data_IF_617133206183
#
_entry.id   IF_617133206183
#
_cell.length_a   1.000
_cell.length_b   1.000
_cell.length_c   1.000
_cell.angle_alpha   90.00
_cell.angle_beta   90.00
_cell.angle_gamma   90.00
#
_symmetry.space_group_name_H-M   'P 1'
#
loop_
_entity.id
_entity.type
_entity.pdbx_description
1 polymer ?
#
# COMPACT_ATOMS: atom_id res chain seq x y z
N UNK A 1 37.39 -20.76 -12.78
CA UNK A 1 36.44 -19.85 -11.60
C UNK A 1 36.32 -18.34 -12.65
N UNK A 2 35.13 -18.45 -13.11
CA UNK A 2 35.01 -17.11 -13.50
C UNK A 2 34.37 -15.93 -12.68
N UNK A 3 35.90 -15.17 -12.20
CA UNK A 3 35.35 -13.91 -11.58
C UNK A 3 34.04 -12.74 -12.33
N UNK A 4 32.95 -13.55 -11.20
CA UNK A 4 31.51 -12.95 -11.11
C UNK A 4 31.41 -11.42 -10.83
N UNK A 5 32.04 -10.37 -11.05
CA UNK A 5 31.78 -9.11 -11.12
C UNK A 5 30.45 -8.84 -11.72
N UNK A 6 29.52 -8.88 -10.89
CA UNK A 6 28.81 -8.60 -11.01
C UNK A 6 28.30 -7.05 -11.92
N UNK A 7 28.57 -6.80 -13.00
CA UNK A 7 28.64 -5.53 -13.53
C UNK A 7 27.25 -4.44 -13.18
N UNK A 8 28.55 -2.91 -13.48
CA UNK A 8 27.30 -2.26 -13.47
C UNK A 8 25.96 -2.08 -14.42
N UNK A 9 25.86 -2.92 -15.04
CA UNK A 9 24.73 -3.43 -15.64
C UNK A 9 23.92 -4.10 -15.52
N UNK A 10 24.04 -5.03 -14.42
CA UNK A 10 22.95 -5.67 -13.60
C UNK A 10 21.98 -4.58 -12.90
N UNK A 11 22.58 -3.51 -12.42
CA UNK A 11 21.98 -2.25 -11.74
C UNK A 11 20.51 -1.92 -11.93
N UNK A 12 20.15 -1.90 -13.62
CA UNK A 12 18.53 -1.31 -13.88
C UNK A 12 18.09 -2.87 -13.78
N UNK A 13 18.36 -4.03 -14.01
CA UNK A 13 17.47 -5.28 -13.55
C UNK A 13 17.43 -4.95 -12.16
N UNK A 14 18.30 -5.29 -11.31
CA UNK A 14 17.67 -5.32 -9.79
C UNK A 14 16.89 -4.02 -9.40
N UNK A 15 16.96 -3.29 -10.36
CA UNK A 15 16.20 -2.00 -10.02
C UNK A 15 14.82 -2.40 -10.31
N UNK A 16 14.49 -2.89 -11.22
CA UNK A 16 13.94 -2.76 -12.37
C UNK A 16 12.36 -4.41 -11.04
N UNK A 17 13.03 -5.35 -10.78
CA UNK A 17 12.93 -6.38 -10.18
C UNK A 17 12.43 -5.77 -8.57
N UNK A 18 13.34 -4.96 -8.18
CA UNK A 18 13.17 -4.27 -7.00
C UNK A 18 11.90 -3.47 -6.64
N UNK A 19 11.69 -2.33 -7.78
CA UNK A 19 10.71 -1.59 -7.96
C UNK A 19 9.46 -2.47 -7.77
N UNK A 20 9.38 -3.26 -8.42
CA UNK A 20 7.65 -4.33 -8.59
C UNK A 20 7.62 -4.99 -7.00
N UNK A 21 8.58 -5.16 -6.17
CA UNK A 21 8.61 -6.38 -5.20
C UNK A 21 8.20 -5.13 -4.34
N UNK A 22 9.12 -3.60 -4.18
CA UNK A 22 8.82 -3.02 -2.97
C UNK A 22 7.61 -2.30 -3.16
N UNK A 23 7.37 -2.05 -4.22
CA UNK A 23 6.20 -1.22 -4.84
C UNK A 23 4.44 -1.64 -4.59
N UNK A 24 4.59 -3.18 -4.28
CA UNK A 24 3.75 -3.69 -4.15
C UNK A 24 2.46 -3.71 -2.75
N UNK A 25 2.97 -3.83 -1.92
CA UNK A 25 2.64 -2.77 -0.68
C UNK A 25 1.78 -1.68 -0.54
N UNK A 26 2.74 -0.66 -1.23
CA UNK A 26 2.35 0.63 -1.36
C UNK A 26 1.47 0.94 -2.48
N UNK A 27 1.44 0.19 -3.21
CA UNK A 27 0.04 -0.23 -4.30
C UNK A 27 -1.08 -0.18 -4.10
N UNK A 28 -1.27 -1.60 -3.22
CA UNK A 28 -2.51 -1.76 -2.29
C UNK A 28 -2.95 -0.92 -1.07
N UNK A 29 -1.74 -0.22 -0.39
CA UNK A 29 -2.72 0.71 0.57
C UNK A 29 -2.91 1.81 -0.37
N UNK A 30 -2.04 2.68 -1.18
CA UNK A 30 -2.25 3.56 -1.77
C UNK A 30 -3.86 3.45 -2.62
N UNK A 31 -3.99 2.44 -3.44
CA UNK A 31 -5.68 2.56 -4.34
C UNK A 31 -6.84 1.93 -2.87
N UNK A 32 -6.01 1.59 -1.88
CA UNK A 32 -7.29 1.69 -0.59
C UNK A 32 -7.90 2.83 -0.18
N UNK A 33 -6.44 3.63 0.36
CA UNK A 33 -6.83 4.87 0.99
C UNK A 33 -7.26 5.80 -0.22
N UNK A 34 -6.96 5.64 -1.12
CA UNK A 34 -7.67 6.85 -2.63
C UNK A 34 -8.97 6.63 -2.30
N UNK A 35 -9.56 5.29 -2.41
CA UNK A 35 -11.05 5.28 -1.92
C UNK A 35 -11.52 5.95 -1.14
N UNK A 36 -11.17 5.42 0.45
CA UNK A 36 -11.01 6.26 1.49
C UNK A 36 -11.31 7.53 1.48
N UNK A 37 -10.40 8.15 0.96
CA UNK A 37 -10.02 9.97 0.78
C UNK A 37 -11.37 10.44 0.04
N UNK A 38 -11.09 9.96 -1.65
CA UNK A 38 -12.45 9.93 -2.04
C UNK A 38 -13.66 9.87 -1.65
N UNK A 39 -14.05 9.44 -0.75
CA UNK A 39 -15.62 9.35 0.38
C UNK A 39 -15.26 10.77 1.55
N UNK A 40 -14.07 10.99 1.41
CA UNK A 40 -14.09 12.52 2.28
C UNK A 40 -14.30 12.08 3.69
N UNK A 41 -12.94 10.96 4.00
CA UNK A 41 -12.70 10.31 5.15
C UNK A 41 -10.53 10.14 5.02
N UNK A 42 -9.61 10.85 5.91
CA UNK A 42 -8.90 9.83 6.20
C UNK A 42 -8.27 9.23 7.07
N UNK A 43 -7.98 7.71 6.29
CA UNK A 43 -7.28 6.85 7.29
C UNK A 43 -5.91 6.53 7.70
N UNK A 44 -5.66 7.59 8.70
CA UNK A 44 -3.66 6.95 9.18
C UNK A 44 -3.87 5.88 10.03
N UNK A 45 -4.76 4.72 10.35
CA UNK A 45 -4.69 3.78 10.89
C UNK A 45 -3.49 2.89 9.59
N UNK A 46 -3.79 3.01 8.24
CA UNK A 46 -3.45 2.02 7.44
C UNK A 46 -2.16 0.90 7.61
N UNK A 47 -0.93 1.99 8.54
CA UNK A 47 -0.03 1.01 9.47
C UNK A 47 -0.24 0.25 10.21
N UNK A 48 -1.04 0.37 11.24
CA UNK A 48 -1.87 -0.55 11.80
C UNK A 48 -2.80 -1.57 10.91
N UNK A 49 -3.29 -1.52 10.08
CA UNK A 49 -3.76 -2.73 9.49
C UNK A 49 -2.99 -3.36 8.34
N UNK A 50 -1.92 -2.53 7.74
CA UNK A 50 -0.76 -3.40 6.92
C UNK A 50 -0.12 -4.49 7.80
N UNK A 51 0.37 -4.62 9.04
CA UNK A 51 0.54 -4.99 10.39
C UNK A 51 -0.19 -6.05 10.43
N UNK A 52 -0.98 -5.50 11.29
CA UNK A 52 -2.50 -6.71 11.39
C UNK A 52 -2.13 -7.57 10.12
N UNK A 53 -2.63 -7.52 9.14
CA UNK A 53 -2.89 -7.78 8.14
C UNK A 53 -1.30 -8.51 7.47
N UNK A 54 -0.49 -8.43 7.46
CA UNK A 54 0.95 -9.68 7.73
C UNK A 54 0.62 -10.32 8.49
N UNK A 55 0.16 -10.13 9.69
CA UNK A 55 0.34 -10.97 10.49
C UNK A 55 -0.73 -12.11 10.65
N UNK A 56 -2.13 -11.89 10.46
CA UNK A 56 -2.95 -12.82 10.33
C UNK A 56 -2.74 -13.36 8.59
N UNK A 57 -2.03 -12.37 7.69
CA UNK A 57 -1.63 -13.46 6.70
C UNK A 57 -0.90 -14.64 6.70
N UNK A 58 0.19 -14.39 7.32
CA UNK A 58 1.18 -15.80 8.06
C UNK A 58 0.85 -16.22 8.91
N UNK A 59 -0.08 -16.24 9.85
CA UNK A 59 -0.71 -17.17 10.99
C UNK A 59 -1.88 -17.95 10.23
N UNK A 60 -2.74 -17.56 9.53
CA UNK A 60 -3.22 -18.57 8.50
C UNK A 60 -2.86 -18.74 7.61
N UNK A 61 -1.83 -18.50 6.60
CA UNK A 61 -0.96 -19.95 6.11
C UNK A 61 0.00 -20.32 6.49
N UNK A 62 0.31 -20.24 7.47
CA UNK A 62 1.18 -21.35 8.81
C UNK A 62 -0.16 -22.15 9.46
N UNK A 63 -1.25 -22.27 9.74
CA UNK A 63 -2.24 -23.17 10.05
C UNK A 63 -3.09 -24.04 9.14
N UNK A 64 -3.18 -23.15 8.01
CA UNK A 64 -3.59 -24.08 6.39
C UNK A 64 -2.96 -24.61 5.44
N UNK A 65 -1.93 -24.13 5.16
CA UNK A 65 -1.08 -24.51 4.38
C UNK A 65 -0.79 -23.82 3.01
N UNK A 66 -2.13 -22.46 3.13
CA UNK A 66 -2.77 -22.53 2.11
C UNK A 66 -2.01 -20.80 1.98
N UNK A 67 -0.79 -20.26 1.40
CA UNK A 67 -1.05 -18.58 1.14
C UNK A 67 -2.13 -18.00 0.34
N UNK A 68 -2.67 -18.10 -0.17
CA UNK A 68 -3.99 -17.90 -0.56
C UNK A 68 -4.88 -17.41 0.43
N UNK A 69 -5.23 -18.51 1.44
CA UNK A 69 -5.93 -18.28 2.42
C UNK A 69 -5.77 -17.14 3.59
N UNK A 70 -4.36 -17.33 3.63
CA UNK A 70 -3.91 -16.04 4.66
C UNK A 70 -3.89 -14.64 3.80
N UNK A 71 -4.06 -14.78 2.54
CA UNK A 71 -4.24 -13.28 1.54
C UNK A 71 -5.49 -12.94 1.81
N UNK A 72 -7.07 -13.86 1.54
CA UNK A 72 -7.98 -13.54 2.02
C UNK A 72 -8.23 -13.16 3.89
N UNK A 73 -7.55 -13.68 4.60
CA UNK A 73 -7.33 -13.20 5.93
C UNK A 73 -7.06 -11.66 6.39
N UNK A 74 -6.26 -11.52 5.59
CA UNK A 74 -5.09 -10.76 5.68
C UNK A 74 -6.44 -9.02 5.00
N UNK A 75 -7.35 -9.56 3.79
CA UNK A 75 -8.14 -8.67 3.74
C UNK A 75 -9.34 -8.46 4.62
N UNK A 76 -9.37 -9.69 4.96
CA UNK A 76 -10.43 -9.38 5.65
C UNK A 76 -10.37 -8.50 7.17
N UNK A 77 -9.38 -9.25 8.00
CA UNK A 77 -8.68 -8.43 8.95
C UNK A 77 -8.52 -6.77 8.67
N UNK A 78 -8.20 -6.41 7.49
CA UNK A 78 -8.48 -4.98 6.98
C UNK A 78 -9.44 -4.59 7.06
N UNK A 79 -10.18 -5.37 5.99
CA UNK A 79 -11.39 -5.06 5.88
C UNK A 79 -12.46 -4.24 7.55
N UNK A 80 -12.17 -5.48 8.55
CA UNK A 80 -12.60 -4.98 9.80
C UNK A 80 -12.19 -3.98 10.52
N UNK A 81 -10.70 -3.73 10.25
CA UNK A 81 -9.95 -2.24 11.01
C UNK A 81 -10.87 -1.13 10.35
N UNK A 82 -10.50 -1.61 8.92
CA UNK A 82 -11.07 -0.17 8.08
C UNK A 82 -12.98 -0.15 8.58
N UNK A 83 -13.85 -1.00 8.64
CA UNK A 83 -15.09 -1.06 9.15
C UNK A 83 -14.92 0.10 10.69
N UNK A 84 -14.16 -0.63 11.53
CA UNK A 84 -14.14 0.19 12.79
C UNK A 84 -13.48 0.96 13.14
N UNK A 85 -12.78 1.81 12.22
CA UNK A 85 -12.15 3.05 12.19
C UNK A 85 -13.66 4.19 11.22
N UNK A 86 -13.89 3.66 10.31
CA UNK A 86 -15.37 4.41 9.68
C UNK A 86 -16.40 4.56 10.77
N UNK A 87 -16.54 3.75 11.35
CA UNK A 87 -17.74 3.09 12.77
C UNK A 87 -17.02 4.76 13.75
N UNK A 88 -15.83 4.39 13.97
CA UNK A 88 -15.58 5.38 15.21
C UNK A 88 -15.88 6.93 15.20
N UNK A 89 -15.05 7.16 13.77
CA UNK A 89 -15.27 8.19 12.80
C UNK A 89 -16.73 8.54 12.39
N UNK A 90 -17.31 8.03 12.29
CA UNK A 90 -19.11 8.70 12.04
C UNK A 90 -20.03 9.17 13.32
N UNK A 91 -19.13 9.01 14.63
CA UNK A 91 -19.62 9.27 16.10
C UNK A 91 -19.17 11.13 15.96
N UNK A 92 -20.15 12.04 16.25
CA UNK A 92 -20.05 13.36 16.41
C UNK A 92 -18.91 13.91 17.45
N UNK A 93 -18.21 14.71 16.82
CA UNK A 93 -16.97 15.42 17.55
C UNK A 93 -15.82 14.67 17.30
N UNK A 94 -15.65 13.34 16.51
CA UNK A 94 -14.67 12.46 16.27
C UNK A 94 -13.72 12.96 15.15
N UNK A 95 -12.19 13.00 15.23
CA UNK A 95 -11.31 13.80 14.36
C UNK A 95 -10.76 12.35 13.91
N UNK A 96 -10.84 12.47 12.35
CA UNK A 96 -10.39 11.09 11.86
C UNK A 96 -8.81 10.39 11.78
N UNK A 97 -7.90 11.75 11.88
CA UNK A 97 -6.73 11.65 12.14
C UNK A 97 -6.42 10.79 13.41
N UNK A 98 -7.00 11.94 14.59
CA UNK A 98 -6.79 11.05 15.76
C UNK A 98 -6.82 9.25 15.84
N UNK A 99 -8.05 9.08 15.54
CA UNK A 99 -8.85 7.61 15.64
C UNK A 99 -7.84 6.85 14.93
N UNK A 100 -7.46 7.26 13.35
CA UNK A 100 -6.17 6.81 12.57
C UNK A 100 -4.68 6.23 13.49
N UNK A 101 -4.53 7.48 14.14
CA UNK A 101 -3.30 7.15 15.07
C UNK A 101 -3.72 6.03 16.28
N UNK A 102 -4.94 6.75 16.82
CA UNK A 102 -4.72 5.25 17.58
C UNK A 102 -5.06 4.08 17.49
N UNK A 103 -5.63 3.77 16.05
CA UNK A 103 -5.98 2.38 15.36
C UNK A 103 -4.28 1.90 14.42
N UNK A 104 -3.86 2.54 14.38
CA UNK A 104 -2.34 2.36 13.95
C UNK A 104 -1.44 1.67 14.64
N UNK A 105 -1.66 2.09 16.54
CA UNK A 105 -0.87 1.61 17.26
C UNK A 105 -1.62 0.53 17.74
N UNK A 106 -3.13 0.53 18.27
CA UNK A 106 -3.60 -0.36 18.18
C UNK A 106 -3.56 -1.45 17.51
N UNK A 107 -3.47 -1.55 16.54
CA UNK A 107 -3.37 -2.35 15.06
C UNK A 107 -1.93 -3.55 15.19
N UNK A 108 -0.86 -2.33 15.12
CA UNK A 108 0.60 -2.87 15.43
C UNK A 108 0.57 -3.70 16.82
N UNK A 109 0.33 -2.82 18.03
CA UNK A 109 0.52 -3.72 19.30
C UNK A 109 -0.22 -5.19 19.39
N UNK A 110 -1.52 -5.19 18.71
CA UNK A 110 -2.41 -6.31 19.04
C UNK A 110 -1.61 -7.16 17.72
N UNK A 111 -0.85 -6.85 16.52
CA UNK A 111 -0.23 -7.59 15.37
C UNK A 111 0.77 -8.62 16.43
N UNK A 112 1.77 -7.56 17.41
CA UNK A 112 2.97 -7.82 17.91
C UNK A 112 2.23 -9.10 18.98
N UNK A 113 1.71 -8.60 19.92
CA UNK A 113 0.76 -9.66 20.96
C UNK A 113 0.96 -10.67 20.07
N UNK A 114 -0.23 -10.98 19.48
CA UNK A 114 -0.92 -11.97 18.24
C UNK A 114 0.07 -12.82 17.57
N UNK A 115 1.47 -12.32 17.08
CA UNK A 115 1.92 -12.90 16.60
C UNK A 115 3.53 -13.10 16.59
N UNK A 116 3.99 -13.30 18.47
CA UNK A 116 4.82 -13.85 18.63
C UNK A 116 5.22 -14.84 18.51
N UNK A 117 3.77 -15.58 18.92
CA UNK A 117 4.21 -17.25 18.47
C UNK A 117 4.73 -17.86 16.74
N UNK A 118 4.36 -16.93 16.17
CA UNK A 118 4.42 -16.64 14.60
C UNK A 118 6.50 -16.39 13.64
N UNK A 119 7.03 -16.33 15.10
CA UNK A 119 8.09 -15.28 14.67
C UNK A 119 8.96 -16.59 14.55
N UNK A 120 9.25 -17.93 14.71
CA UNK A 120 9.89 -19.09 14.39
C UNK A 120 9.90 -19.66 13.55
N UNK A 121 8.17 -20.03 13.54
CA UNK A 121 7.40 -21.40 12.44
C UNK A 121 7.89 -20.53 10.71
N UNK A 122 7.84 -20.95 9.95
CA UNK A 122 7.90 -20.98 8.68
C UNK A 122 6.17 -21.51 7.96
N UNK A 123 5.41 -20.30 7.21
CA UNK A 123 4.60 -20.51 6.64
C UNK A 123 5.05 -20.99 5.35
N UNK A 124 3.51 -21.36 4.44
CA UNK A 124 3.19 -21.00 2.66
C UNK A 124 3.81 -20.31 2.12
N UNK A 125 4.87 -19.85 1.54
CA UNK A 125 4.51 -18.68 0.46
C UNK A 125 3.70 -18.52 -0.65
N UNK A 126 3.44 -17.26 -1.40
CA UNK A 126 2.69 -16.68 -2.13
C UNK A 126 3.69 -17.31 -3.31
N UNK A 127 3.24 -18.13 -4.74
CA UNK A 127 3.95 -18.37 -5.61
C UNK A 127 4.61 -17.10 -6.54
N UNK A 128 5.97 -17.23 -6.97
CA UNK A 128 5.92 -16.08 -7.96
C UNK A 128 6.04 -16.70 -9.67
N UNK A 129 5.62 -15.85 -10.63
CA UNK A 129 5.57 -16.53 -11.93
C UNK A 129 6.99 -15.71 -12.46
N UNK A 130 7.63 -16.74 -13.45
CA UNK A 130 9.14 -16.77 -13.52
C UNK A 130 8.71 -16.05 -14.93
N UNK A 131 8.78 -15.04 -15.59
CA UNK A 131 8.76 -14.09 -16.77
C UNK A 131 10.19 -14.59 -17.58
N UNK A 132 11.08 -15.06 -16.19
CA UNK A 132 12.26 -14.88 -17.30
C UNK A 132 12.96 -16.91 -17.24
N UNK A 133 12.04 -17.02 -17.45
CA UNK A 133 12.56 -18.95 -17.62
C UNK A 133 13.36 -19.06 -19.80
N UNK A 134 13.00 -18.45 -19.93
CA UNK A 134 13.95 -17.75 -21.68
C UNK A 134 15.26 -17.96 -21.40
N UNK A 135 15.79 -17.14 -19.79
CA UNK A 135 17.27 -16.11 -19.56
C UNK A 135 17.69 -17.28 -19.24
N UNK A 136 19.55 -17.55 -19.25
CA UNK A 136 20.31 -18.29 -18.57
C UNK A 136 20.93 -17.48 -17.64
N UNK A 137 20.55 -16.23 -17.81
CA UNK A 137 21.23 -14.79 -17.03
C UNK A 137 20.37 -15.19 -15.54
N UNK A 138 21.37 -15.56 -14.60
CA UNK A 138 20.28 -15.22 -13.34
C UNK A 138 19.51 -13.66 -12.79
N UNK A 139 20.40 -12.59 -13.14
CA UNK A 139 20.21 -11.73 -12.66
C UNK A 139 18.70 -11.13 -13.60
N UNK A 140 18.24 -11.57 -14.57
CA UNK A 140 17.22 -11.24 -15.50
C UNK A 140 16.32 -12.74 -14.90
N UNK A 141 16.24 -13.83 -14.60
CA UNK A 141 15.12 -14.32 -13.72
C UNK A 141 14.73 -13.82 -12.62
N UNK A 142 15.59 -13.42 -12.02
CA UNK A 142 15.35 -12.47 -10.40
C UNK A 142 14.66 -11.08 -10.54
N UNK A 143 14.81 -10.52 -11.61
CA UNK A 143 14.53 -9.49 -11.89
C UNK A 143 13.15 -9.53 -12.62
N UNK A 144 12.80 -10.90 -13.25
CA UNK A 144 11.76 -10.95 -13.99
C UNK A 144 10.63 -11.84 -13.04
N UNK A 145 11.00 -12.41 -11.75
CA UNK A 145 10.24 -13.10 -11.09
C UNK A 145 9.46 -12.03 -10.56
N UNK A 146 8.09 -12.41 -10.72
CA UNK A 146 6.58 -11.44 -10.48
C UNK A 146 5.41 -12.68 -10.05
N UNK A 147 5.48 -11.62 -8.63
CA UNK A 147 4.20 -12.05 -8.07
C UNK A 147 2.78 -12.24 -8.55
N UNK A 148 2.10 -13.06 -8.28
CA UNK A 148 0.61 -12.32 -8.93
C UNK A 148 -0.40 -11.64 -7.57
N UNK A 149 0.22 -11.39 -6.65
CA UNK A 149 -0.24 -10.10 -6.00
C UNK A 149 -0.10 -8.81 -7.00
N UNK A 150 0.83 -8.62 -7.11
CA UNK A 150 1.66 -7.66 -8.03
C UNK A 150 0.67 -6.99 -9.58
N UNK A 151 0.73 -8.25 -10.08
CA UNK A 151 -0.55 -8.16 -11.24
C UNK A 151 -1.72 -8.12 -11.18
N UNK A 152 -2.06 -8.56 -9.89
CA UNK A 152 -3.72 -8.25 -9.50
C UNK A 152 -3.91 -6.48 -8.68
N UNK A 153 -2.49 -5.71 -8.38
CA UNK A 153 -2.67 -4.61 -7.92
C UNK A 153 -2.47 -3.61 -9.12
N UNK A 154 -1.69 -4.13 -10.26
CA UNK A 154 -1.53 -3.62 -11.45
C UNK A 154 -2.74 -3.45 -12.45
N UNK A 155 -3.70 -5.07 -11.97
CA UNK A 155 -4.98 -4.56 -12.87
C UNK A 155 -6.04 -4.03 -12.01
N UNK A 156 -5.83 -3.51 -10.82
CA UNK A 156 -7.43 -2.81 -9.48
C UNK A 156 -6.81 -1.52 -10.02
N UNK A 157 -5.78 -0.70 -10.55
CA UNK A 157 -5.70 0.14 -10.63
C UNK A 157 -6.68 1.03 -12.21
N UNK A 158 -6.82 0.65 -13.30
CA UNK A 158 -7.61 0.94 -14.13
C UNK A 158 -9.03 0.81 -13.83
N UNK A 159 -9.33 -0.69 -13.37
CA UNK A 159 -10.17 -1.15 -12.90
C UNK A 159 -10.90 0.48 -11.66
N UNK A 160 -10.18 0.46 -10.80
CA UNK A 160 -11.22 1.51 -9.80
C UNK A 160 -11.12 3.36 -10.79
N UNK A 161 -10.01 3.42 -11.52
CA UNK A 161 -9.82 4.44 -12.47
C UNK A 161 -11.27 4.23 -13.61
N UNK A 162 -11.51 3.28 -14.23
CA UNK A 162 -13.04 3.43 -14.95
C UNK A 162 -13.90 3.38 -13.89
N UNK A 163 -14.20 2.85 -12.66
CA UNK A 163 -15.05 2.48 -11.98
C UNK A 163 -15.73 3.98 -11.29
N UNK A 164 -14.70 4.90 -10.97
CA UNK A 164 -14.49 5.94 -10.28
C UNK A 164 -15.31 6.98 -11.48
N UNK A 165 -15.25 6.90 -12.85
CA UNK A 165 -15.63 7.29 -13.84
C UNK A 165 -16.81 6.99 -13.97
N UNK A 166 -17.26 6.06 -14.33
CA UNK A 166 -18.44 5.37 -15.06
C UNK A 166 -19.48 4.99 -14.39
N UNK A 167 -19.24 4.59 -13.00
CA UNK A 167 -20.23 3.91 -12.33
C UNK A 167 -20.68 4.48 -11.49
N UNK A 168 -22.17 3.91 -11.09
CA UNK A 168 -23.14 4.75 -9.94
C UNK A 168 -21.87 4.74 -8.16
N UNK A 169 -21.55 3.71 -8.26
CA UNK A 169 -20.88 3.44 -6.90
C UNK A 169 -19.51 4.45 -6.98
N UNK A 170 -19.12 4.74 -7.69
CA UNK A 170 -17.63 5.79 -7.87
C UNK A 170 -18.50 7.66 -7.80
N UNK A 171 -19.54 7.47 -8.71
CA UNK A 171 -20.55 9.03 -8.89
C UNK A 171 -20.86 8.99 -7.08
N UNK A 172 -21.00 8.07 -6.32
CA UNK A 172 -21.46 8.24 -4.84
C UNK A 172 -20.05 8.70 -4.09
N UNK A 173 -19.62 7.59 -4.23
CA UNK A 173 -18.07 8.28 -3.54
C UNK A 173 -17.77 9.75 -3.56
N UNK A 174 -17.37 10.21 -5.11
CA UNK A 174 -17.41 11.33 -5.20
C UNK A 174 -17.71 12.68 -4.55
N UNK A 175 -19.11 11.88 -4.81
CA UNK A 175 -20.20 13.25 -4.24
C UNK A 175 -20.28 13.46 -2.74
N UNK A 176 -20.07 12.00 -1.82
CA UNK A 176 -19.72 11.92 -0.65
C UNK A 176 -18.52 12.53 -0.09
N UNK A 177 -17.24 12.61 -0.84
CA UNK A 177 -16.45 13.22 -0.52
C UNK A 177 -16.04 14.97 -1.38
N UNK A 178 -16.92 15.53 -2.13
CA UNK A 178 -17.49 16.86 -2.17
C UNK A 178 -17.81 17.68 -1.52
N UNK A 179 -18.91 16.73 -1.03
CA UNK A 179 -20.14 17.44 -0.43
C UNK A 179 -20.83 16.60 0.18
N UNK A 180 -21.32 15.78 1.68
CA UNK A 180 -22.07 15.29 2.49
C UNK A 180 -23.55 15.97 2.31
N UNK A 181 -23.54 17.09 2.24
CA UNK A 181 -24.61 17.92 2.29
C UNK A 181 -25.78 17.26 0.68
N UNK A 182 -24.97 17.58 -0.56
CA UNK A 182 -25.51 17.22 -1.88
C UNK A 182 -26.00 15.85 -1.77
N UNK A 183 -24.96 14.94 -1.37
CA UNK A 183 -25.08 13.11 -1.06
C UNK A 183 -26.50 12.78 -0.76
N UNK A 184 -26.47 13.98 0.93
CA UNK A 184 -27.86 13.27 1.68
C UNK A 184 -29.33 13.97 0.96
N UNK A 185 -29.09 15.06 0.04
CA UNK A 185 -30.00 16.03 -0.70
C UNK A 185 -30.50 14.80 -1.99
N UNK A 186 -29.72 14.03 -2.24
CA UNK A 186 -30.25 13.12 -3.27
C UNK A 186 -30.90 11.65 -2.43
N UNK A 187 -30.91 11.77 -1.28
CA UNK A 187 -31.51 10.90 -0.48
C UNK A 187 -30.31 9.42 0.01
N UNK A 188 -29.40 10.05 -0.10
CA UNK A 188 -28.16 8.82 0.18
C UNK A 188 -27.43 8.92 1.37
N UNK A 189 -27.50 7.90 1.83
CA UNK A 189 -26.33 7.73 3.42
C UNK A 189 -25.27 8.09 3.28
N UNK A 190 -24.75 8.85 3.77
CA UNK A 190 -23.11 9.47 3.48
C UNK A 190 -22.08 8.79 4.29
N UNK A 191 -23.09 7.76 5.24
CA UNK A 191 -22.60 7.24 6.89
C UNK A 191 -22.43 5.88 6.07
N UNK A 192 -23.10 5.04 5.18
CA UNK A 192 -23.04 3.83 4.30
C UNK A 192 -22.35 3.91 3.47
N UNK A 193 -22.23 5.10 3.04
CA UNK A 193 -20.72 5.43 1.49
C UNK A 193 -19.57 5.13 2.15
N UNK A 194 -18.88 5.65 2.84
CA UNK A 194 -18.20 6.33 3.87
C UNK A 194 -17.54 4.81 4.52
N UNK A 195 -18.62 4.31 5.18
CA UNK A 195 -18.39 3.31 5.95
C UNK A 195 -17.73 1.98 4.61
N UNK A 196 -18.56 1.64 3.50
CA UNK A 196 -18.10 0.91 2.60
C UNK A 196 -16.64 1.20 2.14
N UNK A 197 -16.33 2.46 1.43
CA UNK A 197 -15.51 3.08 1.03
C UNK A 197 -14.10 2.94 2.16
N UNK A 198 -14.31 3.07 3.10
CA UNK A 198 -12.83 2.87 4.12
C UNK A 198 -12.94 1.25 4.36
N UNK A 199 -14.17 0.41 4.28
CA UNK A 199 -14.01 -1.18 4.45
C UNK A 199 -13.20 -1.81 3.15
N UNK A 200 -13.18 -1.33 1.81
CA UNK A 200 -12.48 -1.65 0.86
C UNK A 200 -11.42 -1.16 0.92
N UNK A 201 -11.13 0.04 1.42
CA UNK A 201 -9.81 0.64 1.29
C UNK A 201 -8.73 -0.08 2.50
N UNK A 202 -9.67 -0.88 3.73
CA UNK A 202 -8.76 -1.77 4.48
C UNK A 202 -8.62 -3.12 3.98
N UNK A 203 -9.66 -3.22 3.54
CA UNK A 203 -9.32 -4.73 2.88
C UNK A 203 -8.13 -4.87 1.68
N UNK A 204 -7.94 -3.88 0.98
CA UNK A 204 -7.02 -3.57 0.19
C UNK A 204 -5.67 -3.57 1.39
N UNK A 205 -5.58 -2.96 1.94
CA UNK A 205 -4.28 -2.30 2.65
C UNK A 205 -3.94 -3.72 3.49
N UNK A 206 -4.71 -4.68 4.29
CA UNK A 206 -4.71 -6.05 4.45
C UNK A 206 -4.24 -6.95 3.51
N UNK A 207 -4.62 -6.82 2.38
CA UNK A 207 -3.90 -8.00 0.99
C UNK A 207 -2.51 -6.65 1.18
N UNK A 208 -1.93 -5.96 0.72
CA UNK A 208 -0.71 -4.92 1.25
C UNK A 208 -0.02 -6.09 1.95
N UNK A 209 -0.59 -5.87 3.18
CA UNK A 209 0.39 -6.38 4.14
C UNK A 209 0.64 -8.09 3.97
N UNK A 210 -0.38 -8.40 3.32
CA UNK A 210 -0.02 -9.90 3.36
C UNK A 210 1.25 -10.44 2.02
N UNK A 211 1.50 -9.09 1.49
CA UNK A 211 2.54 -9.29 0.80
C UNK A 211 4.07 -9.06 1.04
N UNK A 212 3.95 -8.64 2.40
CA UNK A 212 5.43 -8.46 3.29
C UNK A 212 5.41 -9.65 4.06
N UNK A 213 4.20 -10.29 4.28
CA UNK A 213 4.77 -11.63 5.31
C UNK A 213 5.04 -12.95 4.31
N UNK A 214 4.08 -12.81 3.28
CA UNK A 214 4.21 -13.94 2.67
C UNK A 214 5.00 -14.41 1.42
N UNK A 215 5.45 -12.76 0.89
CA UNK A 215 6.18 -12.97 -0.37
C UNK A 215 7.84 -12.42 0.12
N UNK A 216 7.59 -10.96 0.13
CA UNK A 216 8.78 -10.29 0.57
C UNK A 216 8.83 -9.22 1.40
N UNK A 217 9.85 -9.60 2.30
CA UNK A 217 10.42 -10.36 2.92
C UNK A 217 10.08 -11.69 3.01
N UNK A 218 8.95 -11.98 3.24
CA UNK A 218 8.34 -13.50 3.60
C UNK A 218 8.83 -14.10 4.79
N UNK A 219 8.43 -13.38 5.98
CA UNK A 219 9.04 -13.28 6.87
C UNK A 219 8.19 -12.47 7.69
N UNK A 220 7.34 -13.30 9.15
CA UNK A 220 6.62 -12.38 10.21
C UNK A 220 7.59 -12.49 11.32
N UNK A 221 7.83 -10.57 11.25
CA UNK A 221 8.89 -10.24 12.53
C UNK A 221 8.21 -8.77 12.97
N UNK A 222 8.46 -8.54 13.89
CA UNK A 222 8.25 -6.84 14.51
C UNK A 222 8.90 -5.89 13.53
N UNK A 223 8.50 -4.77 12.92
CA UNK A 223 8.67 -3.99 12.27
C UNK A 223 9.06 -4.25 10.69
N UNK A 224 8.19 -5.25 10.54
CA UNK A 224 8.37 -5.56 8.92
C UNK A 224 7.76 -4.39 8.03
N UNK A 225 6.93 -3.69 8.20
CA UNK A 225 6.19 -2.91 7.55
C UNK A 225 6.48 -1.12 7.29
N UNK A 226 7.77 -1.43 8.32
CA UNK A 226 8.78 0.18 8.85
C UNK A 226 8.32 1.45 7.99
N UNK A 227 6.94 1.43 8.61
CA UNK A 227 6.27 3.21 7.60
C UNK A 227 5.74 2.74 6.59
N UNK A 228 5.16 1.77 5.76
CA UNK A 228 4.80 1.82 4.49
C UNK A 228 3.68 2.60 4.65
N UNK A 229 2.72 1.80 5.25
CA UNK A 229 1.46 2.09 5.45
C UNK A 229 1.06 3.66 5.51
N UNK A 230 1.58 4.39 6.27
CA UNK A 230 1.39 5.99 6.21
C UNK A 230 2.50 6.60 4.90
N UNK A 231 3.70 5.77 4.21
CA UNK A 231 4.22 6.05 3.35
C UNK A 231 3.07 5.97 2.17
N UNK A 232 2.52 5.56 2.11
CA UNK A 232 1.33 4.68 1.33
C UNK A 232 0.35 6.14 1.27
N UNK A 233 -0.34 6.45 2.44
CA UNK A 233 -1.10 7.87 2.48
C UNK A 233 -0.33 9.00 1.84
N UNK A 234 0.67 8.98 2.09
CA UNK A 234 1.21 10.69 1.66
C UNK A 234 1.66 10.28 -0.18
N UNK A 235 1.30 8.99 -0.75
CA UNK A 235 1.18 8.43 -1.94
C UNK A 235 0.12 9.17 -2.58
N UNK A 236 -1.05 8.77 -2.32
CA UNK A 236 -2.26 9.37 -2.64
C UNK A 236 -2.26 11.14 -2.59
N UNK A 237 -1.81 11.33 -2.15
CA UNK A 237 -1.50 13.08 -2.10
C UNK A 237 -0.81 13.70 -3.23
N UNK A 238 0.48 12.80 -3.50
CA UNK A 238 0.85 13.19 -4.59
C UNK A 238 0.58 12.58 -6.05
N UNK A 239 -0.74 11.45 -6.19
CA UNK A 239 -1.18 10.73 -6.87
C UNK A 239 -2.76 11.62 -7.22
N UNK A 240 -2.83 13.00 -6.81
CA UNK A 240 -3.90 13.57 -6.50
C UNK A 240 -5.33 12.89 -6.73
N UNK A 241 -5.29 11.79 -5.57
CA UNK A 241 -6.16 10.58 -5.81
C UNK A 241 -6.43 10.10 -6.86
N UNK A 242 -5.59 9.92 -7.94
CA UNK A 242 -6.05 9.49 -8.99
C UNK A 242 -5.64 7.43 -9.03
N UNK A 243 -6.42 6.37 -9.18
CA UNK A 243 -5.50 5.33 -9.23
C UNK A 243 -4.21 5.15 -10.44
N UNK A 244 -4.63 5.70 -11.38
CA UNK A 244 -3.54 5.29 -12.27
C UNK A 244 -2.39 5.92 -11.59
N UNK A 245 -2.28 7.14 -11.09
CA UNK A 245 -1.27 7.77 -10.87
C UNK A 245 -0.60 7.28 -9.28
N UNK A 246 -1.71 6.78 -8.26
CA UNK A 246 -1.29 5.82 -7.55
C UNK A 246 -0.30 4.82 -7.58
N UNK A 247 -0.45 3.63 -8.98
CA UNK A 247 0.19 2.94 -9.80
C UNK A 247 1.30 3.87 -9.67
N UNK A 248 1.89 4.76 -10.50
CA UNK A 248 2.73 5.45 -11.28
C UNK A 248 3.81 5.53 -9.20
N UNK A 249 2.97 6.57 -8.71
CA UNK A 249 3.76 6.68 -7.56
C UNK A 249 4.66 5.61 -7.14
N UNK A 250 3.79 4.82 -7.14
CA UNK A 250 3.72 3.49 -5.90
C UNK A 250 5.57 2.76 -6.62
N UNK A 251 4.94 2.44 -7.95
CA UNK A 251 6.39 2.10 -8.85
C UNK A 251 7.75 3.14 -8.47
N UNK A 252 7.77 4.27 -8.60
CA UNK A 252 8.54 5.14 -8.63
C UNK A 252 9.39 5.27 -7.41
N UNK A 253 7.97 5.64 -6.06
CA UNK A 253 8.51 5.03 -5.18
C UNK A 253 9.43 3.88 -4.81
N UNK A 254 8.88 2.62 -5.04
CA UNK A 254 9.54 1.27 -4.77
C UNK A 254 10.95 1.17 -5.97
N UNK A 255 11.15 1.75 -7.06
CA UNK A 255 11.90 1.95 -7.71
C UNK A 255 12.98 2.63 -7.13
N UNK A 256 12.80 4.03 -6.23
CA UNK A 256 13.42 4.48 -5.56
C UNK A 256 14.18 3.54 -4.57
N UNK A 257 13.21 2.76 -3.61
CA UNK A 257 13.64 2.38 -2.64
C UNK A 257 14.72 1.01 -2.94
N UNK A 258 14.19 0.43 -4.03
CA UNK A 258 14.94 -0.40 -4.58
C UNK A 258 16.97 -0.18 -5.27
N UNK A 259 17.19 1.09 -5.08
CA UNK A 259 18.70 2.05 -5.58
C UNK A 259 19.61 1.43 -4.69
N UNK A 260 19.13 1.85 -3.06
CA UNK A 260 20.29 1.27 -2.26
C UNK A 260 20.58 -0.10 -2.29
N UNK A 261 19.68 -0.84 -2.17
CA UNK A 261 19.93 -2.62 -2.01
C UNK A 261 20.43 -3.11 -3.61
N UNK A 262 20.37 -2.56 -4.67
CA UNK A 262 20.50 -3.24 -5.89
C UNK A 262 22.19 -2.09 -6.21
N UNK A 263 22.71 -1.21 -5.75
CA UNK A 263 23.69 -0.36 -5.82
C UNK A 263 24.98 -1.20 -4.83
N UNK A 264 24.57 -2.17 -3.46
CA UNK A 264 25.17 -2.86 -2.90
C UNK A 264 25.36 -4.17 -3.38
N UNK A 265 24.34 -4.82 -3.80
CA UNK A 265 24.49 -5.90 -4.71
C UNK A 265 25.77 -6.02 -5.58
N UNK A 266 26.19 -4.98 -6.27
CA UNK A 266 27.24 -5.19 -7.39
C UNK A 266 28.63 -4.27 -6.39
N UNK A 267 28.91 -3.98 -5.22
CA UNK A 267 29.81 -3.55 -3.81
C UNK A 267 30.04 -1.96 -3.73
N UNK A 268 28.73 -1.62 -4.13
CA UNK A 268 28.93 0.22 -4.46
C UNK A 268 28.33 0.50 -2.79
N UNK A 269 29.21 -0.01 -1.82
CA UNK A 269 28.95 0.48 -0.35
C UNK A 269 28.86 1.89 0.03
N UNK A 270 30.02 2.48 -0.57
CA UNK A 270 29.93 3.87 -0.03
C UNK A 270 28.81 4.80 -0.09
N UNK A 271 28.04 5.64 0.45
CA UNK A 271 27.21 6.19 -0.03
C UNK A 271 25.39 5.68 0.58
N UNK A 272 25.63 4.36 1.21
CA UNK A 272 24.60 3.51 1.53
C UNK A 272 23.21 4.26 2.21
N UNK A 273 23.47 5.11 3.31
CA UNK A 273 22.61 5.60 3.73
C UNK A 273 22.04 6.87 2.80
N UNK A 274 22.56 7.82 2.14
CA UNK A 274 22.04 7.96 1.11
C UNK A 274 21.34 7.91 -0.03
N UNK A 275 21.76 6.75 -0.78
CA UNK A 275 21.14 6.04 -1.36
C UNK A 275 19.59 5.00 -0.60
N UNK A 276 19.59 4.81 0.78
CA UNK A 276 18.38 4.18 1.33
C UNK A 276 17.75 5.99 1.46
N UNK A 277 18.23 7.41 1.42
CA UNK A 277 16.87 8.34 1.58
C UNK A 277 16.44 8.42 0.08
N UNK A 278 16.87 7.74 -1.05
CA UNK A 278 16.21 7.93 -2.32
C UNK A 278 14.64 8.24 -2.08
N UNK A 279 13.99 7.62 -1.59
CA UNK A 279 12.33 7.69 -1.65
C UNK A 279 11.96 8.78 -0.78
N UNK A 280 12.69 9.41 0.26
CA UNK A 280 12.11 10.31 0.89
C UNK A 280 12.80 12.20 0.03
N UNK A 281 14.11 11.52 -0.91
CA UNK A 281 14.72 12.97 -1.72
C UNK A 281 13.47 12.60 -2.57
N UNK A 282 13.13 11.89 -3.14
CA UNK A 282 12.05 11.47 -4.72
C UNK A 282 10.64 12.44 -3.78
N UNK A 283 9.92 12.24 -3.04
CA UNK A 283 9.04 12.90 -2.12
C UNK A 283 9.04 14.43 -2.14
N UNK A 284 10.32 14.87 -1.45
CA UNK A 284 10.31 16.16 -1.05
C UNK A 284 10.60 16.89 -2.90
N UNK A 285 11.09 16.03 -3.52
CA UNK A 285 11.38 16.55 -5.12
C UNK A 285 10.16 16.98 -5.96
N UNK A 286 9.14 15.64 -5.48
CA UNK A 286 7.82 15.68 -6.47
C UNK A 286 7.11 17.17 -5.72
N UNK A 287 6.83 16.87 -4.29
CA UNK A 287 6.52 18.01 -3.75
C UNK A 287 7.05 19.30 -3.68
N UNK A 288 8.04 19.79 -4.03
CA UNK A 288 8.35 20.96 -4.17
C UNK A 288 8.11 21.51 -5.75
N UNK A 289 8.23 20.53 -6.96
CA UNK A 289 7.33 20.18 -8.08
C UNK A 289 6.03 20.74 -8.30
N UNK A 290 4.85 19.75 -7.81
CA UNK A 290 3.96 19.81 -7.23
C UNK A 290 3.13 20.68 -6.58
N UNK A 291 3.82 21.09 -5.31
CA UNK A 291 3.36 22.74 -4.65
C UNK A 291 3.72 24.27 -4.82
N UNK A 292 3.08 24.85 -6.42
CA UNK A 292 3.47 25.70 -6.65
C UNK A 292 2.05 26.58 -6.02
N UNK A 293 2.54 28.02 -5.35
CA UNK A 293 2.16 28.97 -4.96
C UNK A 293 0.76 29.31 -5.69
N UNK A 294 0.73 29.21 -6.71
CA UNK A 294 -0.74 29.45 -7.96
C UNK A 294 -1.57 27.79 -8.47
N UNK A 295 -1.17 26.83 -7.49
CA UNK A 295 -2.04 25.91 -7.66
C UNK A 295 -2.65 25.13 -6.34
N UNK A 296 -3.80 25.44 -6.16
CA UNK A 296 -4.42 24.23 -5.26
C UNK A 296 -3.89 22.99 -5.34
N UNK A 297 -3.67 22.21 -4.37
CA UNK A 297 -4.18 20.84 -3.87
C UNK A 297 -5.76 19.88 -5.49
N UNK A 298 -5.71 20.87 -6.62
CA UNK A 298 -6.15 19.95 -7.48
C UNK A 298 -6.42 18.55 -7.65
N UNK A 299 -7.77 17.87 -7.21
CA UNK A 299 -8.59 17.40 -7.26
C UNK A 299 -8.55 16.24 -5.67
N UNK A 300 -7.91 17.11 -4.70
CA UNK A 300 -8.49 17.09 -3.23
C UNK A 300 -10.34 17.01 -3.00
N UNK A 301 -10.62 15.53 -2.54
CA UNK A 301 -11.95 16.23 -1.98
C UNK A 301 -12.34 17.41 -1.27
N UNK A 302 -13.54 18.37 -1.38
CA UNK A 302 -13.57 19.42 -0.63
C UNK A 302 -13.73 18.95 1.14
N UNK A 303 -14.12 17.54 0.96
CA UNK A 303 -15.00 17.24 2.56
C UNK A 303 -13.52 16.65 3.45
N UNK A 304 -12.04 16.30 3.09
CA UNK A 304 -10.91 16.68 3.27
C UNK A 304 -10.54 17.75 3.86
N UNK A 305 -10.81 18.96 3.62
CA UNK A 305 -10.63 20.58 4.00
C UNK A 305 -11.53 20.98 5.17
N UNK A 306 -12.69 20.17 5.18
CA UNK A 306 -13.71 20.47 6.46
C UNK A 306 -13.56 19.89 8.22
N UNK A 307 -12.50 19.12 7.96
CA UNK A 307 -12.30 18.24 9.02
C UNK A 307 -11.27 18.98 9.88
N UNK A 308 -11.50 20.10 10.52
CA UNK A 308 -11.13 20.98 11.79
C UNK A 308 -11.64 20.40 12.92
#
# INVERSE_FOLDING_TARGET
MADGTIGLWTVPLAVFGGAIRVSTPFLFVSLGECITERSGRINLGLEGTLVMGAMSAYGISYLSGSPWLGVLAAGITGALLGTLHAGICSLPRVNDIAVGIALMLFGTGLAFYLGKPLIEPTAARLPAIDFGWWSDIPQVRAALRINVLFLIGVAIAPILFWAFRTTRWGLLIRTAGESSDAARAMGYSVLWIRLRATMVGGFLAGIGGSFLSLFYPGSWNEGLSSGQGITAVALVIFARWDPMLCLWASLAFGGAAALGPALQSVGVTSGYHLFNAAPYILTLAIMIITCSPKRTLTGAPAELSITR
#
